data_IF_002526256589
#
_entry.id   IF_002526256589
#
_cell.length_a   1.000
_cell.length_b   1.000
_cell.length_c   1.000
_cell.angle_alpha   90.00
_cell.angle_beta   90.00
_cell.angle_gamma   90.00
#
_symmetry.space_group_name_H-M   'P 1'
#
loop_
_entity.id
_entity.type
_entity.pdbx_description
1 polymer ?
#
# COMPACT_ATOMS: atom_id res chain seq x y z
N UNK A 1 40.47 10.70 28.08
CA UNK A 1 39.03 10.47 28.57
C UNK A 1 38.01 10.95 27.69
N UNK A 2 37.54 10.30 26.64
CA UNK A 2 36.36 11.02 26.02
C UNK A 2 35.27 11.06 26.92
N UNK A 3 34.31 12.28 26.81
CA UNK A 3 33.59 12.53 27.48
C UNK A 3 32.08 12.27 26.97
N UNK A 4 31.86 10.93 27.42
CA UNK A 4 30.45 10.18 27.59
C UNK A 4 29.11 11.42 27.56
N UNK A 5 28.34 11.25 26.41
CA UNK A 5 27.06 12.35 26.32
C UNK A 5 26.33 11.50 26.25
N UNK A 6 25.07 11.54 27.60
CA UNK A 6 23.91 10.74 27.74
C UNK A 6 22.90 11.81 26.95
N UNK A 7 22.13 11.10 25.95
CA UNK A 7 20.91 11.39 25.14
C UNK A 7 19.95 10.97 25.15
N UNK A 8 18.23 11.09 25.73
CA UNK A 8 17.25 10.46 25.84
C UNK A 8 17.07 10.57 24.58
N UNK A 9 16.33 9.41 23.74
CA UNK A 9 15.95 9.30 22.38
C UNK A 9 14.28 8.92 22.99
N UNK A 10 13.19 9.33 22.14
CA UNK A 10 11.40 9.03 21.82
C UNK A 10 12.29 7.51 21.27
N UNK A 11 11.05 6.43 21.57
CA UNK A 11 11.19 5.18 20.75
C UNK A 11 10.21 5.35 20.19
N UNK A 12 9.18 6.33 20.50
CA UNK A 12 8.25 5.99 19.48
C UNK A 12 8.51 7.23 17.64
N UNK A 13 9.12 8.10 17.89
CA UNK A 13 9.29 9.08 17.09
C UNK A 13 10.54 9.42 16.35
N UNK A 14 11.77 9.19 17.67
CA UNK A 14 13.31 9.34 17.46
C UNK A 14 13.85 10.55 17.71
N UNK A 15 12.52 11.34 17.98
CA UNK A 15 13.34 12.64 18.64
C UNK A 15 14.15 12.65 19.83
N UNK A 16 15.56 13.54 19.74
CA UNK A 16 16.52 13.22 20.65
C UNK A 16 16.19 14.49 21.71
N UNK A 17 16.77 14.10 23.05
CA UNK A 17 16.57 15.45 23.71
C UNK A 17 18.00 15.14 25.07
N UNK A 18 18.29 16.07 25.53
CA UNK A 18 19.22 16.09 26.64
C UNK A 18 19.14 15.65 27.70
N UNK A 19 17.81 15.90 28.16
CA UNK A 19 17.15 15.12 29.52
C UNK A 19 15.92 14.34 29.09
N UNK A 20 15.75 13.78 30.43
CA UNK A 20 14.30 12.75 29.99
C UNK A 20 13.36 13.44 30.06
N UNK A 21 12.16 13.13 29.03
CA UNK A 21 10.90 14.02 29.23
C UNK A 21 10.10 13.18 29.61
N UNK A 22 8.90 13.73 29.91
CA UNK A 22 7.66 13.16 30.53
C UNK A 22 6.94 12.72 29.28
N UNK A 23 6.73 13.54 28.69
CA UNK A 23 5.73 13.85 27.09
C UNK A 23 6.72 14.11 25.98
N UNK A 24 6.57 13.62 25.16
CA UNK A 24 7.49 13.67 23.65
C UNK A 24 6.77 15.03 23.11
N UNK A 25 7.68 16.37 22.44
CA UNK A 25 7.13 17.25 22.05
C UNK A 25 6.94 17.06 20.50
N UNK A 26 7.19 16.35 20.17
CA UNK A 26 7.22 16.20 18.67
C UNK A 26 5.88 14.89 18.51
N UNK A 27 5.88 13.73 19.35
CA UNK A 27 5.05 13.07 18.66
C UNK A 27 3.53 12.75 19.98
N UNK A 28 3.82 13.45 21.07
CA UNK A 28 2.73 13.83 22.21
C UNK A 28 3.18 12.57 22.76
N UNK A 29 3.56 11.79 22.89
CA UNK A 29 3.23 10.23 23.37
C UNK A 29 4.21 10.74 24.96
N UNK A 30 3.51 9.63 25.80
CA UNK A 30 3.93 9.70 27.18
C UNK A 30 5.12 8.84 27.42
N UNK A 31 6.05 8.94 28.13
CA UNK A 31 7.20 7.80 28.75
C UNK A 31 7.91 7.17 27.49
N UNK A 32 7.93 7.97 26.72
CA UNK A 32 8.67 7.53 25.51
C UNK A 32 9.97 7.44 25.57
N UNK A 33 11.08 8.43 26.35
CA UNK A 33 12.10 8.50 26.19
C UNK A 33 13.14 7.59 27.08
N UNK A 34 14.04 6.79 26.37
CA UNK A 34 15.13 5.68 26.20
C UNK A 34 16.51 6.63 26.55
N UNK A 35 17.28 6.30 27.74
CA UNK A 35 18.70 6.71 27.78
C UNK A 35 19.85 6.15 26.95
N UNK A 36 20.16 6.84 26.19
CA UNK A 36 21.43 6.51 25.24
C UNK A 36 22.84 7.03 25.41
N UNK A 37 23.66 6.42 25.55
CA UNK A 37 25.28 6.80 25.50
C UNK A 37 25.51 7.28 23.98
N UNK A 38 25.78 8.18 23.80
CA UNK A 38 26.64 8.82 22.55
C UNK A 38 27.86 9.20 23.00
N UNK A 39 28.89 8.38 22.59
CA UNK A 39 30.85 8.95 22.56
C UNK A 39 30.64 9.79 21.69
N UNK A 40 31.04 10.87 21.52
CA UNK A 40 31.68 11.91 20.71
C UNK A 40 33.00 11.14 20.33
N UNK A 41 32.73 10.87 19.28
CA UNK A 41 33.91 10.38 18.30
C UNK A 41 35.27 11.52 18.34
N UNK A 42 36.72 10.77 18.31
CA UNK A 42 37.70 11.43 18.17
C UNK A 42 37.73 11.37 16.69
N UNK A 43 37.97 12.51 15.74
CA UNK A 43 38.90 12.48 14.45
C UNK A 43 39.59 11.36 13.98
N UNK A 44 38.86 10.46 14.39
CA UNK A 44 39.95 8.95 13.65
C UNK A 44 38.74 9.01 11.90
N UNK A 45 39.47 9.67 11.04
CA UNK A 45 38.72 9.34 9.90
C UNK A 45 37.92 8.52 9.53
N UNK A 46 36.98 9.79 8.99
CA UNK A 46 35.62 8.92 8.20
C UNK A 46 36.53 8.29 7.10
N UNK A 47 36.37 6.91 7.84
CA UNK A 47 36.50 6.10 6.19
C UNK A 47 35.42 5.63 5.60
N UNK A 48 34.62 6.99 5.17
CA UNK A 48 33.64 6.74 3.94
C UNK A 48 34.14 5.99 2.95
N UNK A 49 34.40 5.12 2.68
CA UNK A 49 34.59 4.58 1.13
C UNK A 49 34.43 5.69 0.31
N UNK A 50 35.00 6.22 -0.43
CA UNK A 50 34.95 7.01 -1.47
C UNK A 50 34.74 6.68 -2.71
N UNK A 51 33.60 6.08 -2.64
CA UNK A 51 33.57 4.86 -4.10
C UNK A 51 33.51 5.80 -5.82
N UNK A 52 33.74 6.97 -5.48
CA UNK A 52 33.97 8.29 -6.56
C UNK A 52 34.79 9.11 -5.89
N UNK A 53 35.74 9.68 -6.67
CA UNK A 53 36.50 10.71 -6.27
C UNK A 53 35.21 12.17 -5.61
N UNK A 54 35.48 12.80 -4.72
CA UNK A 54 34.15 14.00 -4.42
C UNK A 54 34.36 14.78 -5.78
N UNK A 55 33.34 14.51 -6.27
CA UNK A 55 32.59 15.42 -7.02
C UNK A 55 32.41 16.77 -6.64
N UNK A 56 32.96 17.62 -6.50
CA UNK A 56 33.16 18.76 -6.36
C UNK A 56 31.74 19.27 -6.48
N UNK A 57 30.65 19.81 -5.89
CA UNK A 57 29.48 19.84 -6.58
C UNK A 57 29.43 21.81 -6.71
N UNK A 58 29.07 21.83 -7.82
CA UNK A 58 29.49 23.11 -8.10
C UNK A 58 28.08 23.57 -8.26
N UNK A 59 27.71 25.07 -7.73
CA UNK A 59 26.19 25.16 -8.11
C UNK A 59 25.77 25.43 -9.86
N UNK A 60 24.81 24.80 -10.09
CA UNK A 60 24.08 25.41 -11.46
C UNK A 60 23.38 26.45 -11.47
N UNK A 61 22.81 26.79 -12.56
CA UNK A 61 21.47 27.51 -12.87
C UNK A 61 20.50 26.17 -13.60
N UNK A 62 19.24 26.66 -12.96
CA UNK A 62 18.16 26.00 -13.59
C UNK A 62 18.40 25.83 -14.97
N UNK A 63 18.88 26.38 -15.86
CA UNK A 63 18.60 26.78 -17.44
C UNK A 63 20.23 25.54 -17.95
N UNK A 64 20.86 25.28 -17.05
CA UNK A 64 22.12 24.86 -17.25
C UNK A 64 21.91 23.33 -16.84
N UNK A 65 20.41 22.72 -16.33
CA UNK A 65 20.31 21.53 -16.16
C UNK A 65 19.60 20.85 -17.02
N UNK A 66 20.18 20.05 -17.92
CA UNK A 66 19.21 19.67 -19.10
C UNK A 66 17.72 18.51 -18.22
N UNK A 67 17.00 19.35 -18.74
CA UNK A 67 15.62 18.93 -18.38
C UNK A 67 15.72 17.21 -19.50
N UNK A 68 16.07 16.05 -19.10
CA UNK A 68 15.14 14.81 -19.61
C UNK A 68 14.14 14.25 -19.14
N UNK A 69 13.46 13.68 -19.20
CA UNK A 69 12.99 12.06 -18.74
C UNK A 69 14.17 11.48 -17.50
N UNK A 70 14.34 11.38 -16.49
CA UNK A 70 15.03 10.58 -16.07
C UNK A 70 15.14 9.26 -16.17
N UNK A 71 16.05 8.10 -16.41
CA UNK A 71 15.93 7.09 -17.10
C UNK A 71 15.56 6.23 -15.83
N UNK A 72 14.55 5.23 -15.98
CA UNK A 72 14.01 4.35 -14.94
C UNK A 72 14.27 3.27 -15.54
N UNK A 73 14.97 2.42 -14.40
CA UNK A 73 14.96 0.89 -14.58
C UNK A 73 13.33 -0.05 -14.56
N UNK A 74 13.39 -0.98 -15.66
CA UNK A 74 12.07 -1.56 -15.49
C UNK A 74 12.08 -2.61 -14.38
N UNK A 75 11.12 -2.97 -13.93
CA UNK A 75 11.17 -4.22 -13.07
C UNK A 75 11.15 -5.56 -13.23
N UNK A 76 10.67 -5.06 -14.45
CA UNK A 76 9.52 -6.22 -15.18
C UNK A 76 8.88 -6.88 -14.13
N UNK A 77 7.91 -5.76 -13.20
CA UNK A 77 6.57 -5.94 -12.83
C UNK A 77 6.11 -4.95 -12.86
N UNK A 78 4.83 -5.11 -14.07
CA UNK A 78 4.26 -3.67 -14.28
C UNK A 78 3.54 -3.38 -13.11
N UNK A 79 2.79 -3.89 -11.88
CA UNK A 79 2.27 -3.42 -10.66
C UNK A 79 3.30 -2.81 -10.05
N UNK A 80 4.68 -3.25 -9.65
CA UNK A 80 5.63 -2.80 -9.21
C UNK A 80 6.05 -0.98 -9.87
N UNK A 81 6.83 -1.16 -10.92
CA UNK A 81 6.46 -0.59 -11.48
C UNK A 81 5.40 0.43 -11.43
N UNK A 82 4.23 0.72 -12.30
CA UNK A 82 3.18 1.40 -11.77
C UNK A 82 3.44 1.92 -10.48
N UNK A 83 3.38 1.32 -9.19
CA UNK A 83 3.59 2.11 -7.94
C UNK A 83 4.49 2.86 -7.46
N UNK A 84 5.82 2.77 -8.29
CA UNK A 84 7.49 3.65 -8.63
C UNK A 84 6.91 4.57 -9.32
N UNK A 85 5.94 4.55 -9.97
CA UNK A 85 5.59 5.91 -11.53
C UNK A 85 6.23 5.80 -12.47
N UNK A 86 6.49 4.25 -12.92
CA UNK A 86 6.78 3.77 -14.38
C UNK A 86 8.29 3.13 -14.33
N UNK A 87 8.64 2.60 -12.84
CA UNK A 87 10.15 2.51 -12.66
C UNK A 87 10.93 2.62 -11.83
N UNK A 88 12.09 2.00 -11.69
CA UNK A 88 13.05 2.25 -10.34
C UNK A 88 13.54 3.45 -10.96
N UNK A 89 13.87 4.41 -9.87
CA UNK A 89 14.78 5.33 -10.41
C UNK A 89 16.25 5.81 -9.82
N UNK A 90 16.95 5.67 -11.03
CA UNK A 90 18.71 5.41 -10.69
C UNK A 90 19.06 6.58 -9.41
N UNK A 91 20.08 6.15 -8.32
CA UNK A 91 19.87 6.81 -7.20
C UNK A 91 18.96 6.84 -5.88
N UNK A 92 17.99 6.48 -6.46
CA UNK A 92 16.99 6.54 -5.19
C UNK A 92 17.04 5.78 -4.33
N UNK A 93 16.75 5.52 -2.93
CA UNK A 93 15.85 5.37 -1.73
C UNK A 93 14.78 4.56 -1.81
N UNK A 94 14.23 3.46 -1.76
CA UNK A 94 12.99 2.85 -1.69
C UNK A 94 12.64 2.31 -0.60
N UNK A 95 12.03 2.65 0.16
CA UNK A 95 11.46 1.54 1.51
C UNK A 95 10.44 0.71 1.43
N UNK A 96 10.49 -0.51 0.86
CA UNK A 96 9.39 -1.47 0.98
C UNK A 96 8.99 -2.04 2.46
N UNK A 97 7.44 -1.79 3.15
CA UNK A 97 7.10 -2.10 4.19
C UNK A 97 6.33 -2.76 4.25
N UNK A 98 5.87 -3.56 5.32
CA UNK A 98 4.72 -4.54 5.41
C UNK A 98 5.17 -5.30 6.72
N UNK A 99 4.07 -6.18 6.85
CA UNK A 99 3.60 -7.06 7.97
C UNK A 99 4.88 -8.15 8.36
N UNK A 100 5.20 -9.04 9.04
CA UNK A 100 6.10 -10.28 9.04
C UNK A 100 5.47 -11.09 8.12
N UNK A 101 5.76 -11.55 7.10
CA UNK A 101 5.53 -12.81 6.66
C UNK A 101 4.50 -12.46 5.44
N UNK A 102 3.85 -11.35 5.17
CA UNK A 102 2.95 -10.72 4.36
C UNK A 102 3.63 -10.85 2.60
N UNK A 103 4.93 -11.09 2.70
CA UNK A 103 5.55 -11.35 1.30
C UNK A 103 6.67 -10.43 0.61
N UNK A 104 6.86 -9.53 1.22
CA UNK A 104 7.66 -8.64 0.58
C UNK A 104 9.32 -8.85 0.31
N UNK A 105 9.77 -9.95 0.90
CA UNK A 105 11.06 -10.77 0.55
C UNK A 105 10.80 -11.08 -0.52
N UNK A 106 9.55 -11.78 -0.77
CA UNK A 106 8.84 -12.98 -2.05
C UNK A 106 9.05 -11.82 -3.31
N UNK A 107 8.21 -10.89 -2.99
CA UNK A 107 8.23 -10.09 -4.51
C UNK A 107 9.18 -9.26 -4.77
N UNK A 108 10.61 -8.88 -4.01
CA UNK A 108 11.87 -8.33 -4.09
C UNK A 108 12.47 -9.69 -4.74
N UNK A 109 12.64 -10.40 -4.31
CA UNK A 109 13.52 -11.49 -4.97
C UNK A 109 12.65 -12.08 -6.08
N UNK A 110 11.65 -12.33 -6.48
CA UNK A 110 11.20 -12.93 -7.27
C UNK A 110 11.18 -11.30 -8.71
N UNK A 111 11.22 -10.48 -8.48
CA UNK A 111 11.13 -9.37 -9.55
C UNK A 111 12.94 -9.44 -9.64
N UNK A 112 13.77 -9.40 -8.81
CA UNK A 112 15.51 -9.25 -9.04
C UNK A 112 15.76 -10.67 -9.92
N UNK A 113 14.95 -11.84 -9.86
CA UNK A 113 15.24 -13.27 -10.67
C UNK A 113 15.17 -12.86 -11.87
N UNK A 114 14.29 -11.37 -12.11
CA UNK A 114 13.22 -11.38 -13.79
C UNK A 114 14.86 -10.35 -14.15
N UNK A 115 15.14 -9.48 -13.28
CA UNK A 115 16.39 -8.32 -14.00
C UNK A 115 18.03 -8.68 -14.32
N UNK A 116 17.64 -9.96 -15.90
CA UNK A 116 18.86 -10.44 -16.03
C UNK A 116 20.13 -9.73 -16.60
N UNK A 117 19.09 -8.32 -17.12
CA UNK A 117 20.48 -7.40 -17.72
C UNK A 117 21.24 -6.34 -16.77
N UNK A 118 20.66 -6.53 -15.46
CA UNK A 118 21.01 -6.10 -14.28
C UNK A 118 21.93 -6.79 -13.48
N UNK A 119 23.04 -6.25 -12.92
CA UNK A 119 23.53 -7.01 -11.79
C UNK A 119 22.97 -6.37 -10.21
N UNK A 120 22.49 -7.22 -9.65
CA UNK A 120 21.80 -6.86 -8.36
C UNK A 120 22.57 -7.35 -7.49
N UNK A 121 23.16 -6.78 -5.98
CA UNK A 121 23.66 -7.49 -5.08
C UNK A 121 22.51 -7.45 -4.20
N UNK A 122 21.98 -8.53 -3.49
CA UNK A 122 21.07 -8.62 -2.33
C UNK A 122 21.78 -9.41 -1.20
N UNK A 123 21.83 -8.01 0.08
CA UNK A 123 21.96 -8.08 1.26
C UNK A 123 20.69 -8.74 2.14
N UNK A 124 21.13 -9.98 2.60
CA UNK A 124 20.28 -10.97 3.67
C UNK A 124 20.66 -10.39 5.11
N UNK A 125 20.29 -9.86 6.26
CA UNK A 125 20.47 -9.96 7.17
C UNK A 125 19.85 -10.97 8.21
N UNK A 126 18.65 -11.52 7.61
CA UNK A 126 17.77 -12.21 8.48
C UNK A 126 17.94 -13.80 7.68
N UNK A 127 18.23 -14.29 6.26
CA UNK A 127 18.23 -15.23 6.06
C UNK A 127 19.76 -16.06 5.23
N UNK A 128 19.54 -17.26 5.48
CA UNK A 128 21.28 -17.83 5.25
C UNK A 128 21.08 -17.99 3.80
N UNK A 129 22.12 -17.91 3.12
CA UNK A 129 22.15 -18.06 1.11
C UNK A 129 21.46 -19.31 1.21
N UNK A 130 21.79 -20.36 1.44
CA UNK A 130 20.79 -21.47 1.56
C UNK A 130 19.03 -21.70 1.34
N UNK A 131 18.67 -20.66 2.09
CA UNK A 131 17.34 -20.23 2.55
C UNK A 131 16.76 -19.65 1.24
N UNK A 132 17.40 -18.74 0.90
CA UNK A 132 17.15 -18.15 0.11
C UNK A 132 17.22 -18.66 -1.49
N UNK A 133 18.03 -19.77 -1.79
CA UNK A 133 17.96 -20.49 -2.63
C UNK A 133 17.17 -21.40 -2.67
N UNK A 134 17.08 -21.93 -1.54
CA UNK A 134 15.48 -22.77 -2.09
C UNK A 134 14.03 -22.00 -2.31
N UNK A 135 14.10 -20.86 -1.61
CA UNK A 135 12.91 -19.71 -2.49
C UNK A 135 13.25 -19.48 -3.62
N UNK A 136 14.62 -18.76 -3.96
CA UNK A 136 14.62 -18.68 -5.49
C UNK A 136 13.98 -19.50 -6.15
N UNK A 137 14.57 -20.99 -5.82
CA UNK A 137 13.69 -22.05 -6.43
C UNK A 137 12.40 -22.76 -6.91
N UNK A 138 11.86 -22.10 -5.99
CA UNK A 138 10.17 -22.02 -5.72
C UNK A 138 9.78 -21.22 -6.49
N UNK A 139 10.51 -20.11 -6.78
CA UNK A 139 9.99 -18.81 -7.60
C UNK A 139 10.01 -19.18 -8.97
N UNK A 140 11.54 -19.19 -9.52
CA UNK A 140 12.10 -19.48 -10.53
C UNK A 140 13.41 -20.17 -11.46
N UNK A 141 13.29 -21.22 -11.74
CA UNK A 141 14.63 -21.85 -12.25
C UNK A 141 15.65 -20.96 -13.38
N UNK A 142 15.36 -19.60 -13.47
CA UNK A 142 16.15 -19.10 -14.55
C UNK A 142 17.13 -18.66 -13.80
N UNK A 143 18.60 -18.24 -14.55
CA UNK A 143 19.79 -18.21 -14.05
C UNK A 143 19.68 -16.94 -14.48
N UNK A 144 19.70 -15.74 -13.01
CA UNK A 144 19.72 -14.50 -12.65
C UNK A 144 21.53 -13.76 -12.00
N UNK A 145 21.66 -12.47 -12.88
CA UNK A 145 22.62 -11.67 -12.04
C UNK A 145 22.45 -11.00 -10.83
N UNK A 146 21.86 -12.15 -9.86
CA UNK A 146 21.33 -11.80 -8.32
C UNK A 146 22.84 -12.36 -7.75
N UNK A 147 23.68 -11.69 -7.15
CA UNK A 147 24.70 -11.86 -6.31
C UNK A 147 23.81 -11.97 -4.47
N UNK A 148 24.14 -12.99 -3.70
CA UNK A 148 23.78 -13.04 -2.39
C UNK A 148 24.75 -12.62 -1.66
N UNK A 149 24.78 -11.68 -0.70
CA UNK A 149 25.47 -11.57 0.88
C UNK A 149 25.22 -11.84 1.73
N UNK A 150 25.19 -12.30 2.97
CA UNK A 150 24.53 -13.00 4.11
C UNK A 150 25.84 -12.08 4.93
N UNK A 151 25.06 -10.74 5.38
CA UNK A 151 26.15 -9.72 5.73
C UNK A 151 25.41 -8.78 7.09
N UNK A 152 25.65 -8.20 7.94
CA UNK A 152 24.89 -6.94 8.98
C UNK A 152 25.38 -5.85 8.92
N UNK A 153 27.04 -5.89 9.02
CA UNK A 153 27.65 -4.48 8.60
C UNK A 153 27.86 -3.94 7.78
N UNK A 154 26.96 -2.61 8.09
CA UNK A 154 26.80 -1.72 6.92
C UNK A 154 28.47 -1.65 5.86
N UNK A 155 29.57 -1.43 6.87
CA UNK A 155 30.73 -1.21 6.67
C UNK A 155 31.54 -2.23 5.58
N UNK A 156 30.91 -3.13 5.75
CA UNK A 156 31.56 -4.89 5.10
C UNK A 156 30.36 -5.02 3.54
N UNK A 157 29.52 -4.58 3.98
CA UNK A 157 28.10 -4.30 2.60
C UNK A 157 28.77 -3.47 1.68
N UNK A 158 30.11 -2.06 2.40
CA UNK A 158 29.81 -1.11 1.15
C UNK A 158 31.38 -1.68 0.55
N UNK A 159 31.92 -2.73 1.14
CA UNK A 159 33.02 -3.68 0.74
C UNK A 159 32.60 -4.45 -0.12
N UNK A 160 31.48 -5.16 -0.35
CA UNK A 160 30.92 -5.50 -0.99
C UNK A 160 30.51 -5.19 -2.22
N UNK A 161 29.80 -3.97 -1.99
CA UNK A 161 29.04 -2.93 -3.26
C UNK A 161 30.77 -2.34 -4.12
N UNK A 162 31.13 -2.44 -3.45
CA UNK A 162 32.65 -1.62 -4.19
C UNK A 162 33.13 -2.82 -5.11
N UNK A 163 33.72 -3.93 -4.58
CA UNK A 163 33.95 -5.11 -5.42
C UNK A 163 33.28 -5.49 -6.45
N UNK A 164 31.50 -5.39 -5.92
CA UNK A 164 30.55 -6.05 -7.11
C UNK A 164 30.23 -4.90 -8.18
N UNK A 165 30.30 -3.71 -7.72
CA UNK A 165 29.61 -2.46 -8.54
C UNK A 165 28.19 -2.95 -9.20
N UNK A 166 27.68 -3.12 -8.16
CA UNK A 166 25.75 -3.52 -8.39
C UNK A 166 25.29 -2.65 -9.39
N UNK A 167 24.64 -2.65 -10.24
CA UNK A 167 23.03 -1.67 -10.34
C UNK A 167 22.25 -1.43 -9.26
N UNK A 168 22.02 -2.64 -9.16
CA UNK A 168 20.92 -2.03 -8.08
C UNK A 168 21.40 -2.61 -6.56
N UNK A 169 21.00 -2.28 -5.38
CA UNK A 169 21.39 -2.74 -4.05
C UNK A 169 20.27 -3.67 -3.46
N UNK A 170 19.79 -4.17 -3.08
CA UNK A 170 18.56 -4.78 -1.92
C UNK A 170 19.06 -5.20 -0.52
N UNK A 171 18.47 -4.72 0.76
CA UNK A 171 18.36 -4.65 2.34
C UNK A 171 17.48 -5.78 2.54
N UNK A 172 17.74 -6.35 3.07
CA UNK A 172 16.51 -7.28 3.82
C UNK A 172 16.97 -8.23 4.99
N UNK A 173 16.77 -7.01 6.20
CA UNK A 173 16.07 -6.10 6.53
C UNK A 173 16.88 -4.91 6.90
N UNK A 174 16.25 -3.58 6.79
CA UNK A 174 17.20 -2.88 7.14
C UNK A 174 17.02 -2.86 8.66
N UNK A 175 16.38 -3.25 9.71
CA UNK A 175 16.24 -3.47 11.32
C UNK A 175 17.55 -4.42 11.73
N UNK A 176 18.14 -5.37 10.63
CA UNK A 176 19.20 -6.16 10.61
C UNK A 176 20.74 -5.80 10.62
N UNK A 177 20.71 -4.53 10.12
CA UNK A 177 21.72 -3.67 9.71
C UNK A 177 22.34 -3.27 10.68
N UNK A 178 23.74 -3.00 10.96
CA UNK A 178 24.75 -2.15 11.81
C UNK A 178 25.64 -1.24 11.37
N UNK A 179 26.17 -0.26 11.84
CA UNK A 179 27.19 -0.11 12.22
C UNK A 179 28.23 0.44 13.47
N UNK A 180 29.43 0.13 13.77
CA UNK A 180 30.11 0.07 14.58
C UNK A 180 30.17 1.26 15.05
N UNK A 181 30.07 2.77 14.07
CA UNK A 181 30.51 3.98 14.77
C UNK A 181 29.23 4.56 15.76
N UNK A 182 28.71 3.63 16.08
CA UNK A 182 27.28 4.32 17.39
C UNK A 182 27.28 3.35 18.25
N UNK A 183 27.57 3.41 19.04
CA UNK A 183 27.22 2.83 20.48
C UNK A 183 25.47 2.96 20.64
N UNK A 184 25.18 1.70 19.77
CA UNK A 184 23.79 1.15 20.23
C UNK A 184 23.44 -0.15 19.51
N UNK A 185 22.74 -0.92 20.35
CA UNK A 185 22.33 -2.18 19.83
C UNK A 185 21.53 -2.14 18.37
N UNK A 186 22.12 -3.47 17.38
CA UNK A 186 21.14 -3.72 16.50
C UNK A 186 19.91 -3.81 16.42
N UNK A 187 19.44 -3.32 15.27
CA UNK A 187 18.10 -3.23 15.56
C UNK A 187 17.41 -1.75 16.20
N UNK A 188 18.25 -1.09 16.44
CA UNK A 188 17.59 0.04 17.02
C UNK A 188 17.08 1.47 16.91
N UNK A 189 16.18 1.89 17.11
CA UNK A 189 16.14 3.24 16.07
C UNK A 189 16.87 4.13 15.64
N UNK A 190 18.34 4.49 16.29
CA UNK A 190 19.06 5.16 16.05
C UNK A 190 20.23 4.67 14.88
N UNK A 191 20.83 2.92 15.36
CA UNK A 191 21.22 2.43 14.00
C UNK A 191 20.47 2.29 12.86
N UNK A 192 19.00 1.75 12.88
CA UNK A 192 18.27 2.06 11.44
C UNK A 192 18.38 3.11 10.92
N UNK A 193 17.74 4.71 11.36
CA UNK A 193 18.47 5.81 11.32
C UNK A 193 19.71 6.10 10.43
N UNK A 194 20.21 6.13 11.57
CA UNK A 194 21.61 6.23 10.42
C UNK A 194 22.76 5.11 9.44
N UNK A 195 22.17 3.79 9.70
CA UNK A 195 22.18 2.73 8.43
C UNK A 195 21.38 3.74 7.22
N UNK A 196 20.40 3.64 7.41
CA UNK A 196 19.47 4.09 6.37
C UNK A 196 19.90 5.79 5.54
N UNK A 197 20.39 6.68 6.68
CA UNK A 197 20.92 8.12 5.81
C UNK A 197 22.43 7.78 5.36
N UNK A 198 23.39 6.78 5.59
CA UNK A 198 24.45 6.49 5.34
C UNK A 198 24.02 5.82 3.98
N UNK A 199 22.87 4.99 3.86
CA UNK A 199 22.78 4.16 2.59
C UNK A 199 22.56 5.74 1.45
N UNK A 200 21.44 6.59 2.12
CA UNK A 200 20.85 7.69 0.91
C UNK A 200 21.83 8.30 0.32
N UNK A 201 22.55 8.39 1.38
CA UNK A 201 24.30 9.14 1.00
C UNK A 201 24.51 8.46 -0.46
N UNK A 202 25.15 7.29 -0.11
CA UNK A 202 25.71 6.30 -0.69
C UNK A 202 24.96 6.38 -2.16
N UNK A 203 23.71 5.89 -1.86
CA UNK A 203 22.89 5.98 -3.10
C UNK A 203 22.75 7.29 -4.17
N UNK A 204 22.56 8.09 -3.50
CA UNK A 204 22.53 9.98 -4.35
C UNK A 204 24.04 9.85 -5.09
N UNK A 205 25.17 9.55 -4.48
CA UNK A 205 26.57 9.79 -4.89
C UNK A 205 27.26 8.81 -5.92
N UNK A 206 26.68 7.80 -5.37
CA UNK A 206 26.64 6.70 -6.67
C UNK A 206 26.04 6.30 -7.93
N UNK A 207 24.50 6.79 -7.62
CA UNK A 207 23.64 7.02 -8.31
C UNK A 207 23.15 5.65 -8.57
N UNK A 208 23.68 4.37 -7.70
CA UNK A 208 23.11 3.56 -7.46
C UNK A 208 21.45 3.34 -6.64
N UNK A 209 20.49 3.06 -7.16
CA UNK A 209 19.24 2.81 -6.36
C UNK A 209 19.37 1.35 -5.19
N UNK A 210 19.17 1.97 -4.07
CA UNK A 210 18.72 0.96 -3.19
C UNK A 210 17.31 0.79 -2.54
N UNK A 211 16.71 -0.60 -2.85
CA UNK A 211 15.35 -1.11 -1.64
C UNK A 211 15.71 -2.04 -0.45
N UNK A 212 15.18 -0.88 0.37
CA UNK A 212 15.45 -1.45 1.68
C UNK A 212 13.86 -2.06 1.81
N UNK A 213 14.22 -3.22 2.49
CA UNK A 213 12.73 -3.80 3.30
C UNK A 213 12.65 -3.93 4.80
N UNK A 214 11.62 -3.26 5.24
CA UNK A 214 11.39 -3.10 6.37
C UNK A 214 10.03 -3.74 7.53
N UNK A 215 9.79 -3.93 8.59
CA UNK A 215 9.17 -4.34 9.12
C UNK A 215 8.08 -3.62 9.66
N UNK A 216 6.58 -3.57 9.63
CA UNK A 216 5.63 -2.33 10.40
C UNK A 216 5.21 -3.09 11.23
N UNK A 217 4.43 -2.50 12.48
CA UNK A 217 4.05 -3.35 13.41
C UNK A 217 2.35 -3.10 13.48
N UNK A 218 1.79 -4.20 14.19
CA UNK A 218 0.36 -4.31 13.90
C UNK A 218 -0.60 -3.01 14.03
N UNK A 219 0.32 -1.89 14.26
CA UNK A 219 -0.55 -0.72 14.12
C UNK A 219 -0.96 -0.18 13.24
N UNK A 220 0.12 -0.58 12.03
CA UNK A 220 0.18 -0.42 10.62
C UNK A 220 1.54 1.07 10.78
N UNK A 221 1.99 1.24 12.14
CA UNK A 221 3.34 1.86 11.81
C UNK A 221 4.50 0.97 11.35
N UNK A 222 5.22 1.82 10.96
CA UNK A 222 6.67 1.20 10.45
C UNK A 222 7.01 0.93 11.96
N UNK A 223 7.88 -0.29 12.41
CA UNK A 223 8.59 -0.63 13.82
C UNK A 223 9.72 0.80 13.23
N UNK A 224 9.69 1.93 14.37
CA UNK A 224 11.04 2.62 14.01
C UNK A 224 10.77 3.91 12.73
N UNK A 225 10.24 4.42 12.64
CA UNK A 225 8.87 4.47 11.14
C UNK A 225 8.81 5.28 11.03
N UNK A 226 8.35 6.63 11.33
CA UNK A 226 7.72 7.72 10.84
C UNK A 226 9.29 8.68 10.84
N UNK A 227 10.36 8.36 11.33
CA UNK A 227 11.52 8.55 10.88
C UNK A 227 12.16 8.32 9.30
N UNK A 228 12.13 7.15 9.09
CA UNK A 228 12.44 6.76 7.77
C UNK A 228 11.70 7.19 6.64
N UNK A 229 10.29 7.42 6.68
CA UNK A 229 9.85 7.62 5.58
C UNK A 229 10.13 9.20 5.38
N UNK A 230 10.82 10.39 6.00
CA UNK A 230 11.29 11.27 6.26
C UNK A 230 13.17 11.19 5.42
N UNK A 231 13.61 10.21 5.49
CA UNK A 231 15.28 10.31 5.27
C UNK A 231 14.56 9.58 3.10
N UNK A 232 13.79 8.48 3.46
CA UNK A 232 13.50 7.78 1.92
C UNK A 232 12.90 8.55 0.79
N UNK A 233 13.58 8.07 -0.26
CA UNK A 233 12.48 8.61 -1.52
C UNK A 233 11.14 8.62 -2.00
N UNK A 234 11.00 7.22 -1.90
CA UNK A 234 9.92 6.31 -2.20
C UNK A 234 9.65 5.51 -0.59
N UNK A 235 8.36 4.83 -0.29
CA UNK A 235 8.43 4.65 0.50
C UNK A 235 6.66 3.80 0.18
N UNK A 236 7.14 2.52 -0.35
CA UNK A 236 5.58 1.36 -0.39
C UNK A 236 5.43 0.87 0.84
N UNK A 237 3.83 -0.09 1.14
CA UNK A 237 3.20 -0.30 1.78
C UNK A 237 2.79 -2.21 1.34
N UNK A 238 3.08 -2.62 2.00
CA UNK A 238 2.91 -4.08 1.34
C UNK A 238 1.73 -4.41 2.34
N UNK A 239 0.34 -4.85 2.21
CA UNK A 239 -0.68 -4.69 3.13
C UNK A 239 -1.36 -5.75 2.44
N UNK A 240 -2.46 -6.50 3.43
CA UNK A 240 -3.45 -7.28 3.24
C UNK A 240 -3.47 -8.62 4.48
N UNK A 241 -4.49 -9.26 4.79
CA UNK A 241 -4.90 -10.33 5.17
C UNK A 241 -4.32 -11.76 4.81
N UNK A 242 -3.55 -12.28 6.13
CA UNK A 242 -3.11 -13.76 5.66
C UNK A 242 -3.71 -14.40 5.40
N UNK A 243 -5.60 -14.45 5.68
CA UNK A 243 -6.45 -15.60 5.51
C UNK A 243 -6.96 -15.03 3.75
N UNK A 244 -6.16 -14.05 3.42
CA UNK A 244 -6.92 -13.41 1.70
C UNK A 244 -5.80 -14.13 0.73
N UNK A 245 -6.16 -14.37 -0.25
CA UNK A 245 -4.94 -14.59 -1.35
C UNK A 245 -4.42 -13.21 -1.50
N UNK A 246 -4.72 -12.04 -1.83
CA UNK A 246 -4.55 -10.90 -2.48
C UNK A 246 -3.64 -9.84 -1.76
N UNK A 247 -3.02 -9.69 -2.29
CA UNK A 247 -2.04 -8.51 -1.42
C UNK A 247 -1.97 -6.85 -1.91
N UNK A 248 -1.71 -5.73 -1.64
CA UNK A 248 -2.53 -4.46 -1.90
C UNK A 248 -0.43 -3.97 -1.56
N UNK A 249 0.00 -3.34 -3.11
CA UNK A 249 1.48 -2.68 -2.61
C UNK A 249 0.36 -0.95 -3.03
N UNK A 250 0.98 0.16 -1.93
CA UNK A 250 0.22 0.70 -1.77
C UNK A 250 2.00 2.05 -1.83
N UNK A 251 1.68 3.40 -2.86
CA UNK A 251 2.76 4.33 -2.40
C UNK A 251 1.80 4.99 -1.52
N UNK A 252 3.07 4.96 -0.13
CA UNK A 252 2.25 6.04 1.04
C UNK A 252 3.03 7.02 0.62
N UNK A 253 4.54 7.16 0.14
CA UNK A 253 5.32 8.57 -0.34
C UNK A 253 6.09 8.50 -1.60
N UNK A 254 6.78 9.23 -2.31
CA UNK A 254 6.81 9.20 -4.01
C UNK A 254 7.28 10.18 -3.86
N UNK A 255 8.45 10.82 -4.41
CA UNK A 255 9.00 11.85 -4.75
C UNK A 255 9.27 11.99 -6.52
N UNK A 256 9.13 10.58 -6.88
CA UNK A 256 9.32 10.46 -8.39
C UNK A 256 8.00 10.03 -9.00
N UNK A 257 6.99 10.10 -8.65
CA UNK A 257 5.67 9.83 -8.92
C UNK A 257 4.02 9.93 -8.15
N UNK A 258 3.46 9.88 -8.54
CA UNK A 258 1.39 9.90 -7.48
C UNK A 258 1.90 8.86 -6.67
N UNK A 259 1.33 9.05 -6.02
CA UNK A 259 0.86 8.16 -4.21
C UNK A 259 -0.44 7.79 -4.33
N UNK A 260 -1.12 7.86 -5.84
CA UNK A 260 -2.83 7.63 -5.69
C UNK A 260 -2.70 6.27 -6.34
N UNK A 261 -1.53 5.31 -7.28
CA UNK A 261 -1.31 4.17 -7.86
C UNK A 261 -1.22 3.27 -6.52
N UNK A 262 -1.49 2.09 -7.51
CA UNK A 262 -1.41 0.81 -6.30
C UNK A 262 -1.26 -0.29 -7.19
N UNK A 263 -0.66 -1.35 -6.40
CA UNK A 263 -0.47 -2.73 -7.18
C UNK A 263 -1.37 -3.66 -6.52
N UNK A 264 -1.60 -4.75 -7.61
CA UNK A 264 -2.41 -6.08 -6.87
C UNK A 264 -2.22 -7.24 -7.16
N UNK A 265 -1.49 -7.80 -5.79
CA UNK A 265 -0.74 -9.37 -6.24
C UNK A 265 -1.50 -10.43 -5.39
N UNK A 266 -1.56 -11.82 -6.23
CA UNK A 266 -2.26 -12.65 -5.88
C UNK A 266 -1.39 -13.74 -4.94
N UNK A 267 -0.94 -14.43 -3.96
CA UNK A 267 -0.59 -15.09 -3.21
C UNK A 267 -0.59 -15.93 -3.74
N UNK A 268 0.78 -17.11 -4.41
CA UNK A 268 0.62 -18.69 -5.17
C UNK A 268 2.20 -18.98 -4.84
N UNK A 269 1.35 -20.51 -4.34
CA UNK A 269 2.89 -21.70 -3.73
C UNK A 269 4.03 -21.16 -4.66
N UNK A 270 4.09 -20.45 -5.57
CA UNK A 270 5.20 -20.53 -6.43
C UNK A 270 5.63 -18.75 -6.28
N UNK A 271 5.22 -18.31 -5.89
CA UNK A 271 5.10 -16.65 -5.57
C UNK A 271 3.92 -15.64 -5.63
N UNK A 272 4.57 -14.14 -6.00
CA UNK A 272 3.26 -13.26 -6.25
C UNK A 272 3.09 -13.22 -7.90
N UNK A 273 1.64 -13.68 -8.18
CA UNK A 273 0.95 -13.65 -9.03
C UNK A 273 0.29 -11.92 -8.97
N UNK A 274 1.21 -11.00 -10.44
CA UNK A 274 0.45 -10.01 -11.11
C UNK A 274 -1.14 -10.07 -11.20
N UNK A 275 -1.87 -8.86 -10.85
CA UNK A 275 -3.32 -8.85 -10.89
C UNK A 275 -3.62 -7.75 -12.00
N UNK A 276 -3.55 -7.90 -13.09
CA UNK A 276 -4.10 -6.71 -14.36
C UNK A 276 -5.51 -6.21 -13.81
N UNK A 277 -6.27 -7.15 -13.76
CA UNK A 277 -7.53 -7.04 -13.92
C UNK A 277 -7.93 -7.14 -12.50
N UNK A 278 -7.90 -6.53 -11.33
CA UNK A 278 -9.13 -6.86 -10.27
C UNK A 278 -9.96 -7.30 -10.04
N UNK A 279 -11.35 -6.48 -11.18
CA UNK A 279 -12.24 -6.72 -11.37
C UNK A 279 -12.76 -8.69 -11.72
N UNK A 280 -12.23 -9.14 -12.50
CA UNK A 280 -11.92 -10.38 -13.04
C UNK A 280 -12.36 -10.87 -11.97
N UNK A 281 -11.39 -11.16 -10.75
CA UNK A 281 -11.45 -12.06 -9.70
C UNK A 281 -11.91 -11.34 -8.41
N UNK A 282 -12.98 -10.38 -8.66
CA UNK A 282 -13.82 -9.65 -7.48
C UNK A 282 -14.84 -9.78 -7.98
N UNK A 283 -15.23 -10.36 -9.14
CA UNK A 283 -16.30 -10.69 -9.34
C UNK A 283 -16.58 -12.01 -9.79
N UNK A 284 -17.52 -12.52 -8.73
CA UNK A 284 -17.80 -14.32 -9.00
C UNK A 284 -19.04 -14.49 -9.94
N UNK A 285 -19.57 -15.32 -10.78
CA UNK A 285 -20.08 -15.88 -11.69
C UNK A 285 -21.19 -16.79 -11.05
N UNK A 286 -20.63 -17.42 -9.68
CA UNK A 286 -21.39 -18.49 -9.07
C UNK A 286 -22.88 -17.70 -8.65
N UNK A 287 -23.42 -16.38 -8.43
CA UNK A 287 -24.43 -15.72 -7.49
C UNK A 287 -25.66 -15.29 -8.25
N UNK A 288 -25.49 -16.05 -9.23
CA UNK A 288 -27.08 -15.71 -10.36
C UNK A 288 -28.08 -16.18 -9.62
N UNK A 289 -29.21 -15.06 -9.46
CA UNK A 289 -30.57 -15.04 -9.09
C UNK A 289 -30.28 -15.45 -7.08
N UNK A 290 -29.17 -15.37 -6.51
CA UNK A 290 -29.33 -14.69 -5.55
C UNK A 290 -29.42 -13.28 -4.73
N UNK A 291 -29.90 -13.37 -3.82
CA UNK A 291 -30.94 -11.99 -3.37
C UNK A 291 -29.08 -11.40 -2.36
N UNK A 292 -29.30 -10.54 -1.86
CA UNK A 292 -28.00 -9.55 -0.90
C UNK A 292 -26.77 -9.67 -1.57
N UNK A 293 -26.55 -9.89 -2.65
CA UNK A 293 -25.34 -9.39 -3.70
C UNK A 293 -25.99 -7.55 -4.51
N UNK A 294 -24.67 -7.32 -4.43
CA UNK A 294 -24.60 -5.96 -5.56
C UNK A 294 -23.19 -5.59 -5.81
N UNK A 295 -23.19 -4.92 -7.30
CA UNK A 295 -21.40 -4.32 -7.83
C UNK A 295 -21.75 -3.32 -8.01
N UNK A 296 -20.42 -3.07 -6.88
CA UNK A 296 -19.76 -1.86 -7.03
C UNK A 296 -18.46 -1.07 -7.65
N UNK A 297 -18.96 -0.03 -9.05
CA UNK A 297 -17.89 0.34 -9.35
C UNK A 297 -17.06 1.38 -7.83
N UNK A 298 -15.94 1.02 -7.72
CA UNK A 298 -15.13 1.51 -6.63
C UNK A 298 -13.78 2.05 -7.20
N UNK A 299 -12.94 3.33 -6.98
CA UNK A 299 -11.77 3.87 -7.64
C UNK A 299 -10.60 3.61 -5.63
N UNK A 300 -9.58 2.93 -6.17
CA UNK A 300 -8.42 2.60 -5.09
C UNK A 300 -7.34 3.67 -5.66
N UNK A 301 -7.25 5.14 -5.24
CA UNK A 301 -5.97 6.00 -5.70
C UNK A 301 -6.73 6.24 -7.25
N UNK A 302 -5.83 5.70 -7.97
CA UNK A 302 -6.32 6.63 -10.12
C UNK A 302 -7.28 5.40 -10.21
N UNK A 303 -7.23 3.94 -9.64
CA UNK A 303 -7.97 2.47 -10.73
C UNK A 303 -8.77 2.47 -10.48
N UNK A 304 -10.01 2.19 -11.28
CA UNK A 304 -11.19 2.13 -11.44
C UNK A 304 -10.95 0.51 -11.36
N UNK A 305 -12.37 -0.31 -10.19
CA UNK A 305 -12.38 -2.03 -10.39
C UNK A 305 -13.58 -1.87 -9.79
N UNK A 306 -14.66 -2.92 -10.49
CA UNK A 306 -15.85 -3.62 -9.92
C UNK A 306 -15.57 -4.69 -8.53
N UNK A 307 -16.21 -4.61 -7.39
CA UNK A 307 -16.11 -5.47 -6.68
C UNK A 307 -17.83 -5.59 -6.22
N UNK A 308 -17.70 -6.95 -5.91
CA UNK A 308 -19.21 -7.51 -5.34
C UNK A 308 -19.00 -6.89 -3.22
N UNK A 309 -20.35 -6.82 -3.07
CA UNK A 309 -21.01 -6.28 -2.50
C UNK A 309 -21.44 -7.34 -1.32
N UNK A 310 -21.67 -7.90 -0.57
CA UNK A 310 -22.68 -8.99 -0.44
C UNK A 310 -23.11 -8.86 1.05
N UNK A 311 -24.55 -8.64 1.12
CA UNK A 311 -25.36 -8.62 2.88
C UNK A 311 -25.92 -9.81 2.76
N UNK A 312 -26.15 -9.62 4.43
CA UNK A 312 -26.78 -11.15 5.04
C UNK A 312 -27.99 -10.32 5.98
N UNK A 313 -28.96 -10.25 5.46
CA UNK A 313 -30.07 -9.62 6.87
C UNK A 313 -30.88 -10.52 6.81
N UNK A 314 -30.89 -10.33 8.59
CA UNK A 314 -31.86 -11.67 9.19
C UNK A 314 -32.99 -11.15 10.39
N UNK A 315 -33.40 -11.95 11.28
CA UNK A 315 -34.55 -11.54 12.14
C UNK A 315 -32.94 -11.96 13.10
N UNK A 316 -33.39 -10.70 14.31
CA UNK A 316 -32.83 -10.88 15.69
C UNK A 316 -33.28 -11.57 16.77
N UNK A 317 -32.72 -12.80 16.74
CA UNK A 317 -33.09 -13.88 17.49
C UNK A 317 -33.13 -13.76 19.13
N UNK A 318 -31.83 -12.89 19.32
CA UNK A 318 -31.72 -12.47 20.74
C UNK A 318 -31.89 -11.14 21.69
N UNK A 319 -32.57 -10.56 20.80
CA UNK A 319 -32.71 -9.01 21.28
C UNK A 319 -32.29 -8.26 21.20
N UNK A 320 -30.82 -8.47 20.75
CA UNK A 320 -29.78 -7.37 20.54
C UNK A 320 -29.08 -7.46 19.27
N UNK A 321 -29.48 -6.75 17.92
CA UNK A 321 -29.06 -6.87 16.48
C UNK A 321 -27.73 -7.17 16.69
N UNK A 322 -27.40 -8.09 15.80
CA UNK A 322 -25.81 -8.05 15.48
C UNK A 322 -25.60 -7.66 14.27
N UNK A 323 -24.30 -6.77 14.25
CA UNK A 323 -24.07 -6.12 12.99
C UNK A 323 -22.43 -6.37 12.53
N UNK A 324 -22.26 -7.06 11.77
CA UNK A 324 -20.52 -7.03 11.41
C UNK A 324 -20.47 -6.38 10.11
N UNK A 325 -19.72 -6.04 9.62
CA UNK A 325 -18.54 -5.60 8.41
C UNK A 325 -17.42 -6.40 7.95
N UNK A 326 -17.10 -6.63 7.37
CA UNK A 326 -15.57 -7.35 6.61
C UNK A 326 -15.28 -6.01 5.32
N UNK A 327 -14.05 -5.72 5.33
CA UNK A 327 -13.45 -5.01 4.23
C UNK A 327 -14.61 -3.44 3.92
N UNK A 328 -15.18 -3.23 4.83
CA UNK A 328 -15.78 -1.92 5.14
C UNK A 328 -15.90 -1.39 6.73
N UNK A 329 -16.12 -0.13 6.22
CA UNK A 329 -16.19 1.05 7.65
C UNK A 329 -17.36 0.23 8.42
N UNK A 330 -17.79 -0.28 9.90
CA UNK A 330 -18.72 -0.17 10.56
C UNK A 330 -19.29 0.61 10.99
N UNK A 331 -19.01 1.69 11.35
CA UNK A 331 -19.44 3.03 11.42
C UNK A 331 -20.51 3.16 10.68
N UNK A 332 -19.88 3.90 9.51
CA UNK A 332 -20.18 4.07 7.74
C UNK A 332 -21.67 3.05 7.72
N UNK A 333 -21.28 2.32 7.96
CA UNK A 333 -22.47 1.07 7.41
C UNK A 333 -23.23 1.00 8.45
N UNK A 334 -23.48 1.70 9.70
CA UNK A 334 -24.57 2.07 10.62
C UNK A 334 -25.11 3.36 10.20
N UNK A 335 -24.23 3.84 10.02
CA UNK A 335 -24.48 5.24 9.80
C UNK A 335 -26.16 4.89 8.15
N UNK A 336 -25.25 4.16 7.34
CA UNK A 336 -26.12 3.91 6.21
C UNK A 336 -27.55 2.87 6.34
N UNK A 337 -27.59 2.44 7.43
CA UNK A 337 -28.80 1.76 8.27
C UNK A 337 -29.53 2.44 8.65
N UNK A 338 -28.93 3.45 9.40
CA UNK A 338 -29.58 4.69 9.74
C UNK A 338 -31.21 5.26 8.65
N UNK A 339 -29.85 5.93 7.74
CA UNK A 339 -30.59 6.45 6.04
C UNK A 339 -31.49 5.68 5.82
N UNK A 340 -31.67 4.15 5.83
CA UNK A 340 -32.58 3.21 5.09
C UNK A 340 -33.86 2.95 6.15
N UNK A 341 -33.80 2.85 7.20
CA UNK A 341 -35.36 3.06 8.42
C UNK A 341 -35.56 4.64 8.23
N UNK A 342 -34.71 5.75 8.39
CA UNK A 342 -35.40 6.74 8.62
C UNK A 342 -36.11 7.53 7.11
N UNK A 343 -35.28 7.03 6.57
CA UNK A 343 -35.46 7.93 4.95
C UNK A 343 -36.44 6.94 4.49
N UNK A 344 -36.51 5.77 3.97
CA UNK A 344 -36.76 4.99 3.48
C UNK A 344 -38.42 3.81 3.91
N UNK A 345 -37.79 4.17 5.36
CA UNK A 345 -38.83 3.41 6.18
C UNK A 345 -38.49 1.73 6.23
N UNK A 346 -37.72 1.16 5.97
CA UNK A 346 -37.42 -0.33 6.43
C UNK A 346 -36.98 0.00 7.64
N UNK A 347 -37.56 -1.72 8.37
CA UNK A 347 -37.76 -1.64 9.81
C UNK A 347 -36.43 -3.02 9.78
N UNK A 348 -35.04 -2.07 10.12
CA UNK A 348 -33.71 -2.72 10.33
C UNK A 348 -33.42 -2.96 11.73
N UNK A 349 -34.30 -2.08 12.54
CA UNK A 349 -33.38 -1.98 13.95
C UNK A 349 -33.49 -3.18 15.08
N UNK A 350 -34.38 -4.31 14.46
CA UNK A 350 -34.38 -5.56 14.89
C UNK A 350 -33.85 -6.92 14.27
N UNK A 351 -33.31 -6.21 13.26
CA UNK A 351 -32.58 -7.10 12.38
C UNK A 351 -30.82 -7.42 12.26
N UNK A 352 -30.27 -8.19 12.54
CA UNK A 352 -29.09 -9.07 12.19
C UNK A 352 -28.79 -8.52 10.82
N UNK A 353 -27.46 -7.59 10.79
CA UNK A 353 -26.61 -7.17 9.21
C UNK A 353 -25.50 -7.53 8.90
N UNK A 354 -24.79 -8.73 8.09
CA UNK A 354 -23.84 -8.97 8.28
C UNK A 354 -23.46 -8.15 6.12
N UNK A 355 -22.33 -7.95 6.33
CA UNK A 355 -21.88 -7.23 5.40
C UNK A 355 -20.23 -7.73 5.00
N UNK A 356 -20.02 -8.19 3.89
CA UNK A 356 -18.53 -8.76 2.90
C UNK A 356 -18.61 -8.36 1.78
N UNK A 357 -17.04 -7.37 1.59
CA UNK A 357 -16.97 -7.16 0.35
C UNK A 357 -15.84 -7.94 0.04
N UNK A 358 -16.27 -8.70 -1.09
CA UNK A 358 -15.44 -9.63 -1.97
C UNK A 358 -13.52 -9.95 -1.45
N UNK A 359 -13.11 -11.12 -1.96
CA UNK A 359 -11.87 -10.90 -1.91
C UNK A 359 -11.20 -10.73 -0.67
N UNK A 360 -11.73 -9.38 0.43
CA UNK A 360 -11.19 -9.24 1.84
C UNK A 360 -10.43 -7.85 1.97
N UNK A 361 -10.87 -7.07 0.57
CA UNK A 361 -10.25 -5.93 0.55
C UNK A 361 -11.12 -4.75 1.50
N UNK A 362 -10.19 -3.83 1.79
CA UNK A 362 -10.93 -2.89 2.31
C UNK A 362 -10.99 -1.66 1.44
N UNK A 363 -12.24 -1.20 1.41
CA UNK A 363 -12.53 -0.53 0.13
C UNK A 363 -13.32 0.89 1.08
N UNK A 364 -12.31 1.90 0.88
CA UNK A 364 -12.44 3.04 1.60
C UNK A 364 -13.39 4.34 0.80
N UNK A 365 -13.40 4.07 -0.27
CA UNK A 365 -14.11 4.68 -1.66
C UNK A 365 -15.88 4.66 -0.71
N UNK A 366 -16.09 6.33 -1.46
CA UNK A 366 -17.49 6.52 -0.48
C UNK A 366 -18.64 5.63 -1.58
N UNK A 367 -18.17 6.34 -2.94
CA UNK A 367 -18.89 5.25 -4.11
C UNK A 367 -19.39 4.20 -3.68
N UNK A 368 -19.21 3.25 -3.38
CA UNK A 368 -19.78 1.74 -3.28
C UNK A 368 -20.89 2.06 -1.90
N UNK A 369 -21.43 3.56 -0.92
CA UNK A 369 -22.29 3.02 -0.31
C UNK A 369 -23.54 2.61 -1.22
N UNK A 370 -23.64 3.34 -2.28
CA UNK A 370 -25.01 2.52 -3.23
C UNK A 370 -25.46 1.26 -3.29
N UNK A 371 -24.32 0.34 -3.44
CA UNK A 371 -24.08 -1.27 -3.64
C UNK A 371 -24.02 -1.72 -2.03
N UNK A 372 -23.47 -1.06 -1.41
CA UNK A 372 -23.82 -1.42 -0.04
C UNK A 372 -25.45 -1.28 0.66
N UNK A 373 -26.18 -0.48 0.38
CA UNK A 373 -27.47 -0.09 0.77
C UNK A 373 -28.38 -1.10 -0.43
N UNK A 374 -28.33 -1.23 -1.43
CA UNK A 374 -28.45 -1.86 -2.40
C UNK A 374 -28.98 -4.09 -2.23
N UNK A 375 -27.77 -3.97 -1.58
CA UNK A 375 -27.37 -5.74 -1.05
C UNK A 375 -27.92 -5.58 -0.14
N UNK A 376 -27.83 -4.70 1.02
CA UNK A 376 -29.04 -5.24 2.51
C UNK A 376 -30.16 -5.23 1.94
N UNK A 377 -30.36 -4.31 1.25
CA UNK A 377 -32.27 -4.42 0.94
C UNK A 377 -32.48 -5.79 0.11
N UNK A 378 -31.64 -5.76 -1.01
CA UNK A 378 -31.67 -6.94 -1.62
C UNK A 378 -32.05 -8.36 -0.58
N UNK A 379 -31.07 -8.52 0.23
CA UNK A 379 -31.01 -9.35 1.28
C UNK A 379 -32.33 -9.64 2.30
N UNK A 380 -33.16 -7.99 2.20
CA UNK A 380 -33.90 -8.33 3.51
C UNK A 380 -35.13 -8.30 2.30
N UNK A 381 -35.36 -8.02 1.40
CA UNK A 381 -36.86 -8.59 0.79
C UNK A 381 -36.39 -9.99 0.05
N UNK A 382 -35.49 -10.02 0.10
CA UNK A 382 -35.06 -11.91 -0.72
C UNK A 382 -35.26 -11.22 -1.88
N UNK A 383 -34.85 -10.33 -2.78
CA UNK A 383 -34.83 -10.07 -4.02
C UNK A 383 -33.45 -10.00 -5.19
N UNK A 384 -33.27 -10.82 -5.63
CA UNK A 384 -32.17 -10.63 -6.03
C UNK A 384 -32.19 -9.24 -7.45
N UNK A 385 -30.81 -8.41 -7.37
CA UNK A 385 -30.67 -7.87 -8.05
C UNK A 385 -30.04 -8.05 -9.68
N UNK A 386 -30.25 -7.72 -10.61
CA UNK A 386 -29.62 -7.94 -12.15
C UNK A 386 -28.36 -8.01 -12.24
N UNK A 387 -27.71 -8.71 -12.33
CA UNK A 387 -26.23 -9.09 -12.52
C UNK A 387 -25.40 -8.15 -13.54
N UNK A 388 -26.50 -7.77 -14.40
CA UNK A 388 -25.79 -6.76 -15.92
C UNK A 388 -25.51 -5.48 -15.15
N UNK A 389 -26.14 -5.10 -13.60
CA UNK A 389 -26.30 -3.61 -12.74
C UNK A 389 -24.97 -3.15 -12.44
N UNK A 390 -24.26 -2.59 -12.61
CA UNK A 390 -23.43 -2.35 -11.53
C UNK A 390 -23.45 -0.44 -10.94
N UNK A 391 -23.18 -0.04 -10.05
CA UNK A 391 -23.35 1.16 -9.40
C UNK A 391 -22.28 1.88 -8.90
N UNK A 392 -22.26 3.42 -8.68
CA UNK A 392 -21.50 4.24 -7.92
C UNK A 392 -22.13 5.46 -7.69
N UNK A 393 -21.92 5.60 -6.31
CA UNK A 393 -22.94 6.68 -5.81
C UNK A 393 -22.51 6.83 -3.66
N UNK A 394 -21.96 7.92 -3.78
CA UNK A 394 -22.18 8.33 -1.90
C UNK A 394 -23.51 8.61 -1.38
N UNK A 395 -24.16 8.23 -0.43
CA UNK A 395 -24.98 7.95 0.57
C UNK A 395 -24.93 8.97 1.52
N UNK A 396 -25.88 10.39 1.07
CA UNK A 396 -26.21 11.23 2.65
C UNK A 396 -27.27 10.88 3.80
N UNK A 397 -27.26 11.75 4.58
CA UNK A 397 -27.72 11.14 5.16
C UNK A 397 -29.27 11.72 5.27
N UNK A 398 -29.68 12.53 4.20
CA UNK A 398 -30.95 12.71 4.19
C UNK A 398 -31.25 11.77 3.01
N UNK A 399 -31.04 10.59 2.15
CA UNK A 399 -30.92 9.71 1.30
C UNK A 399 -30.64 10.24 0.26
N UNK A 400 -30.10 11.46 0.19
CA UNK A 400 -29.84 12.17 -1.20
C UNK A 400 -28.15 11.10 -1.88
N UNK A 401 -28.40 10.97 -3.19
CA UNK A 401 -27.01 10.32 -3.89
C UNK A 401 -26.14 11.53 -4.19
N UNK A 402 -25.18 11.42 -3.50
CA UNK A 402 -24.23 12.65 -4.04
C UNK A 402 -22.64 12.15 -4.95
N UNK A 403 -22.66 13.14 -5.98
CA UNK A 403 -21.65 13.02 -7.00
C UNK A 403 -20.28 12.32 -6.46
N UNK A 404 -19.76 11.42 -7.24
CA UNK A 404 -18.58 10.58 -6.89
C UNK A 404 -17.47 10.99 -7.73
N UNK A 405 -15.93 10.95 -7.54
CA UNK A 405 -15.01 11.37 -8.10
C UNK A 405 -14.87 10.62 -9.40
N UNK A 406 -14.33 11.02 -10.52
CA UNK A 406 -14.24 10.11 -11.80
C UNK A 406 -14.70 9.20 -12.38
N UNK A 407 -16.23 9.84 -12.55
CA UNK A 407 -17.00 8.89 -13.10
C UNK A 407 -17.00 8.44 -14.31
N UNK A 408 -16.25 9.18 -15.21
CA UNK A 408 -16.30 8.29 -16.63
C UNK A 408 -15.04 7.27 -16.61
N UNK A 409 -14.00 7.31 -15.71
CA UNK A 409 -13.23 5.93 -15.15
C UNK A 409 -14.12 4.93 -14.80
N UNK A 410 -15.09 5.25 -13.83
CA UNK A 410 -15.80 3.84 -13.69
C UNK A 410 -16.94 3.51 -14.20
N UNK A 411 -17.56 4.54 -15.21
CA UNK A 411 -18.69 4.01 -16.29
C UNK A 411 -17.70 2.74 -17.37
N UNK A 412 -16.83 3.32 -17.82
CA UNK A 412 -15.55 2.59 -18.86
C UNK A 412 -15.12 1.80 -18.59
N UNK A 413 -14.52 1.30 -17.37
CA UNK A 413 -14.28 -0.20 -16.85
C UNK A 413 -15.32 -1.02 -16.16
N UNK A 414 -16.69 -0.10 -16.06
CA UNK A 414 -18.36 -1.29 -16.08
C UNK A 414 -18.33 -1.34 -17.62
N UNK A 415 -18.33 -0.84 -18.43
CA UNK A 415 -18.42 -0.85 -20.04
C UNK A 415 -17.29 -1.86 -20.35
N UNK A 416 -16.29 -2.10 -20.48
CA UNK A 416 -15.06 -2.74 -20.70
C UNK A 416 -15.09 -4.06 -20.11
N UNK A 417 -16.01 -4.13 -18.98
CA UNK A 417 -16.06 -5.46 -18.38
C UNK A 417 -17.53 -6.42 -18.35
N UNK A 418 -18.64 -5.36 -19.54
CA UNK A 418 -19.34 -6.17 -20.50
C UNK A 418 -20.57 -6.04 -19.54
N UNK A 419 -21.09 -4.73 -18.70
CA UNK A 419 -22.43 -4.72 -17.86
C UNK A 419 -23.14 -3.67 -18.39
N UNK A 420 -24.09 -3.82 -18.84
CA UNK A 420 -25.19 -3.40 -19.50
C UNK A 420 -25.93 -2.33 -18.68
N UNK A 421 -25.84 -1.67 -17.37
CA UNK A 421 -26.33 -0.78 -16.85
C UNK A 421 -25.57 -0.49 -15.54
N UNK A 422 -25.52 1.14 -15.63
CA UNK A 422 -24.68 1.40 -14.32
C UNK A 422 -25.84 2.78 -13.89
N UNK A 423 -25.80 2.39 -12.28
CA UNK A 423 -26.71 3.40 -11.38
C UNK A 423 -25.58 4.42 -11.33
N UNK A 424 -25.97 6.11 -11.52
CA UNK A 424 -24.98 6.67 -10.73
C UNK A 424 -25.79 8.04 -10.61
N UNK A 425 -24.97 9.31 -9.49
CA UNK A 425 -25.20 10.05 -9.10
C UNK A 425 -25.96 10.98 -10.78
N UNK A 426 -26.87 11.99 -10.23
CA UNK A 426 -27.54 13.00 -11.28
C UNK A 426 -26.56 13.52 -11.78
N UNK A 427 -25.79 14.28 -10.54
CA UNK A 427 -25.15 15.81 -10.71
C UNK A 427 -23.84 15.14 -11.62
N UNK A 428 -22.98 14.12 -11.33
CA UNK A 428 -21.84 13.37 -12.08
C UNK A 428 -22.23 13.43 -13.85
N UNK A 429 -23.47 13.73 -14.37
CA UNK A 429 -23.87 13.71 -15.90
C UNK A 429 -23.24 15.00 -16.49
N UNK A 430 -23.33 15.96 -15.54
CA UNK A 430 -23.42 17.61 -15.92
C UNK A 430 -21.91 17.38 -16.54
N UNK A 431 -21.89 17.87 -17.73
CA UNK A 431 -20.66 17.68 -18.89
C UNK A 431 -19.79 16.50 -19.26
N UNK A 432 -20.54 15.69 -18.83
CA UNK A 432 -19.96 14.26 -19.46
C UNK A 432 -21.03 13.89 -20.93
N UNK A 433 -20.41 13.41 -21.88
CA UNK A 433 -20.52 13.25 -23.31
C UNK A 433 -20.96 11.37 -22.83
N UNK A 434 -22.43 11.44 -22.89
CA UNK A 434 -22.72 9.94 -22.82
C UNK A 434 -22.96 9.13 -23.96
N UNK A 435 -22.80 10.18 -24.84
CA UNK A 435 -23.38 9.69 -26.42
C UNK A 435 -22.21 8.53 -26.74
N UNK A 436 -20.86 8.85 -26.43
CA UNK A 436 -20.03 7.62 -26.60
C UNK A 436 -20.24 6.85 -26.11
N UNK A 437 -20.95 6.23 -25.12
CA UNK A 437 -20.88 5.18 -23.90
C UNK A 437 -21.96 4.15 -24.31
N UNK A 438 -21.55 2.78 -24.13
CA UNK A 438 -22.24 2.10 -25.16
C UNK A 438 -23.23 1.42 -23.85
N UNK A 439 -23.10 1.75 -22.31
CA UNK A 439 -23.61 0.99 -21.63
C UNK A 439 -24.22 2.22 -21.15
N UNK A 440 -25.67 2.00 -21.03
CA UNK A 440 -27.31 2.34 -20.18
C UNK A 440 -26.82 2.96 -18.61
N UNK A 441 -26.92 4.21 -18.29
CA UNK A 441 -26.49 4.92 -17.59
C UNK A 441 -28.34 5.44 -17.27
N UNK A 442 -28.12 5.12 -15.51
CA UNK A 442 -29.19 5.22 -14.81
C UNK A 442 -29.12 6.13 -14.41
N UNK A 443 -29.25 7.40 -13.74
CA UNK A 443 -29.09 8.69 -13.26
C UNK A 443 -30.11 8.14 -12.27
N UNK A 444 -29.33 8.70 -10.95
CA UNK A 444 -30.70 8.88 -9.55
C UNK A 444 -29.82 9.73 -8.60
N UNK A 445 -30.66 9.97 -7.55
CA UNK A 445 -30.61 11.57 -6.74
C UNK A 445 -30.79 11.40 -5.95
N UNK A 446 -31.65 10.31 -5.13
CA UNK A 446 -32.19 9.42 -4.06
C UNK A 446 -31.88 8.09 -3.73
N UNK A 447 -32.03 7.95 -2.95
CA UNK A 447 -32.18 6.14 -2.63
C UNK A 447 -33.21 5.63 -2.39
N UNK A 448 -34.51 5.90 -3.19
CA UNK A 448 -35.76 5.65 -3.38
C UNK A 448 -35.89 5.49 -5.03
N UNK A 449 -35.31 6.36 -5.55
CA UNK A 449 -35.12 6.21 -6.93
C UNK A 449 -33.81 5.30 -7.11
N UNK A 450 -33.18 5.00 -7.09
CA UNK A 450 -32.17 3.59 -7.16
C UNK A 450 -32.88 2.38 -6.63
N UNK A 451 -33.46 2.45 -5.97
CA UNK A 451 -34.38 0.97 -5.53
C UNK A 451 -35.66 0.97 -6.24
N UNK A 452 -36.44 2.06 -6.83
CA UNK A 452 -37.15 2.02 -8.08
C UNK A 452 -36.37 1.37 -9.21
N UNK A 453 -35.06 1.73 -9.78
CA UNK A 453 -34.62 1.35 -10.94
C UNK A 453 -33.94 -0.45 -10.56
N UNK A 454 -34.01 -0.92 -9.56
CA UNK A 454 -33.44 -2.11 -8.87
C UNK A 454 -34.55 -3.31 -8.92
N UNK A 455 -35.40 -2.94 -8.22
CA UNK A 455 -36.61 -3.78 -8.12
C UNK A 455 -38.10 -3.41 -8.23
N UNK A 456 -38.07 -1.87 -8.95
CA UNK A 456 -39.33 -2.09 -9.50
C UNK A 456 -39.50 -2.05 -11.00
#
# INVERSE_FOLDING_TARGET
>A
MAKEKTTYVCTNCGQDSPKWVGKCPSCGQWNTYVEQVVRKESPVARHGVALAEPTKSQPLTLNDIHGGEEPRIDMHDEELNRVLGGGLVPGSLVLLGGEPGIGKSTLILQTVLRLNDKKVLYVSGEESARQLKLRADRISNQISNCLIVCETSLDQIYVHIKNTRPDLVIIDSIQTIFTESIDSSPGSLVQVRECSASILKFAKESNTPVILIGHINKEGSIAGPKVLEHIVDTVLQFEGDQHYMYRILRSIKNRFGSTAELGIYEMRQNGLRQVSNPSELLLTDEHEGMSGVAIASAIEGVRPFLIETQALVSSAVYGNPQRSATGFDLRRMNMLLAVLEKRVGFKLAQKDVYLNIAGGLKVNDPAIDLSIISAILSSNMDVAIDRDICMAGEVGLSGEIRPVNRIEQRISEAEKLGFKRILVPKHNLQGLDTKKMKIEIIPVRKVEEAFRALFG
#
